data_IF_301272993565
#
_entry.id   IF_301272993565
#
_cell.length_a   1.000
_cell.length_b   1.000
_cell.length_c   1.000
_cell.angle_alpha   90.00
_cell.angle_beta   90.00
_cell.angle_gamma   90.00
#
_symmetry.space_group_name_H-M   'P 1'
#
loop_
_entity.id
_entity.type
_entity.pdbx_description
1 polymer ?
#
# COMPACT_ATOMS: atom_id res chain seq x y z
N UNK A 1 -18.75 37.70 -39.91
CA UNK A 1 -17.15 37.37 -39.38
C UNK A 1 -16.99 36.86 -38.19
N UNK A 2 -16.90 35.33 -37.90
CA UNK A 2 -16.22 34.57 -38.19
C UNK A 2 -15.13 34.84 -37.55
N UNK A 3 -14.76 34.47 -36.01
CA UNK A 3 -13.78 34.44 -35.06
C UNK A 3 -13.37 33.35 -34.23
N UNK A 4 -13.13 32.51 -34.33
CA UNK A 4 -13.33 30.97 -34.07
C UNK A 4 -11.79 31.17 -33.43
N UNK A 5 -12.10 30.81 -31.31
CA UNK A 5 -10.70 30.34 -31.18
C UNK A 5 -11.47 29.54 -29.84
N UNK A 6 -11.24 28.11 -30.32
CA UNK A 6 -11.33 26.70 -29.43
C UNK A 6 -10.15 26.75 -28.60
N UNK A 7 -9.73 27.53 -27.44
CA UNK A 7 -9.39 27.25 -26.49
C UNK A 7 -9.38 26.18 -25.82
N UNK A 8 -8.73 25.17 -26.23
CA UNK A 8 -7.88 23.66 -25.98
C UNK A 8 -8.45 24.19 -24.18
N UNK A 9 -9.37 23.75 -23.58
CA UNK A 9 -8.93 22.74 -22.40
C UNK A 9 -8.61 21.26 -23.06
N UNK A 10 -6.67 21.09 -23.20
CA UNK A 10 -6.15 19.91 -23.63
C UNK A 10 -6.43 19.95 -21.92
N UNK A 11 -6.99 18.68 -21.32
CA UNK A 11 -7.28 18.20 -20.16
C UNK A 11 -5.63 17.60 -20.18
N UNK A 12 -4.99 18.16 -19.35
CA UNK A 12 -3.82 17.55 -18.73
C UNK A 12 -3.34 16.27 -18.25
N UNK A 13 -3.70 15.63 -19.29
CA UNK A 13 -3.31 13.74 -19.15
C UNK A 13 -1.90 13.98 -18.68
N UNK A 14 -2.13 12.87 -17.07
CA UNK A 14 -1.33 12.75 -16.54
C UNK A 14 -0.54 12.15 -17.07
N UNK A 15 1.13 13.01 -17.86
CA UNK A 15 1.58 12.08 -18.37
C UNK A 15 2.50 10.30 -17.71
N UNK A 16 2.50 9.71 -18.40
CA UNK A 16 2.23 8.09 -18.29
C UNK A 16 3.83 8.32 -17.64
N UNK A 17 4.32 7.95 -16.04
CA UNK A 17 5.44 8.28 -15.68
C UNK A 17 5.87 7.18 -16.54
N UNK A 18 7.26 7.17 -17.31
CA UNK A 18 8.08 6.00 -17.94
C UNK A 18 8.88 5.30 -17.13
N UNK A 19 8.65 5.48 -15.87
CA UNK A 19 9.73 4.45 -14.74
C UNK A 19 8.67 3.88 -13.58
N UNK A 20 9.34 3.09 -13.26
CA UNK A 20 8.80 2.75 -11.42
C UNK A 20 9.01 3.57 -10.51
N UNK A 21 7.88 3.45 -9.64
CA UNK A 21 7.91 4.37 -8.75
C UNK A 21 6.66 4.74 -7.84
N UNK A 22 6.80 5.77 -7.54
CA UNK A 22 5.70 6.13 -7.06
C UNK A 22 5.07 7.63 -7.87
N UNK A 23 3.72 8.16 -7.50
CA UNK A 23 3.40 9.35 -8.48
C UNK A 23 3.99 10.53 -7.17
N UNK A 24 3.55 10.26 -6.06
CA UNK A 24 4.19 11.17 -4.95
C UNK A 24 5.40 10.75 -4.13
N UNK A 25 5.74 11.56 -3.49
CA UNK A 25 7.45 11.46 -2.88
C UNK A 25 6.80 10.95 -1.02
N UNK A 26 7.27 9.64 -1.00
CA UNK A 26 6.73 8.58 0.51
C UNK A 26 7.83 8.94 1.30
N UNK A 27 7.58 9.25 2.71
CA UNK A 27 8.78 8.83 3.54
C UNK A 27 8.80 7.76 3.96
N UNK A 28 10.18 6.90 3.76
CA UNK A 28 10.15 5.43 4.39
C UNK A 28 10.21 5.63 6.22
N UNK A 29 9.87 4.23 6.86
CA UNK A 29 9.30 2.81 6.24
C UNK A 29 8.19 3.37 6.20
N UNK A 30 7.07 2.71 5.06
CA UNK A 30 5.81 2.36 4.99
C UNK A 30 5.22 1.19 5.32
N UNK A 31 4.03 1.86 5.78
CA UNK A 31 3.11 0.52 6.01
C UNK A 31 1.74 0.52 5.31
N UNK A 32 1.96 -0.80 4.27
CA UNK A 32 1.10 -1.35 3.21
C UNK A 32 -0.17 -2.28 3.93
N UNK A 33 -0.94 -2.02 4.19
CA UNK A 33 -2.41 -2.63 4.54
C UNK A 33 -4.22 -2.47 3.34
N UNK A 34 -4.72 -3.53 3.96
CA UNK A 34 -5.90 -3.91 3.18
C UNK A 34 -5.91 -5.38 2.89
N UNK A 35 -6.98 -6.24 2.25
CA UNK A 35 -7.14 -7.69 2.15
C UNK A 35 -6.56 -8.46 3.24
N UNK A 36 -6.63 -8.03 4.67
CA UNK A 36 -6.26 -8.84 5.21
C UNK A 36 -4.83 -9.25 5.41
N UNK A 37 -3.70 -8.54 4.94
CA UNK A 37 -2.47 -8.05 4.53
C UNK A 37 -1.96 -6.86 5.73
N UNK A 38 -0.91 -7.08 6.76
CA UNK A 38 -0.37 -5.87 6.78
C UNK A 38 1.72 -6.17 6.35
N UNK A 39 2.04 -4.96 5.62
CA UNK A 39 3.39 -4.99 4.89
C UNK A 39 3.99 -3.86 5.35
N UNK A 40 4.71 -4.07 5.77
CA UNK A 40 6.22 -2.97 5.85
C UNK A 40 7.38 -2.55 4.91
N UNK A 41 7.30 -1.79 4.44
CA UNK A 41 8.40 -1.81 3.09
C UNK A 41 9.21 -0.59 3.44
N UNK A 42 10.74 -0.69 3.36
CA UNK A 42 11.39 0.43 3.72
C UNK A 42 12.16 0.94 3.04
N UNK A 43 11.86 0.74 1.15
CA UNK A 43 12.62 1.61 0.21
C UNK A 43 11.36 1.81 -0.33
N UNK A 44 11.25 2.24 -1.96
CA UNK A 44 10.52 2.59 -2.74
C UNK A 44 10.81 1.07 -3.60
N UNK A 45 12.02 0.38 -4.00
CA UNK A 45 12.18 -0.26 -4.59
C UNK A 45 11.70 -1.52 -4.25
N UNK A 46 11.28 -2.08 -2.81
CA UNK A 46 11.16 -3.08 -2.13
C UNK A 46 9.10 -3.03 -2.64
N UNK A 47 8.56 -1.37 -2.07
CA UNK A 47 7.54 -1.30 -2.65
C UNK A 47 7.13 -1.63 -3.68
N UNK A 48 7.93 -1.69 -4.85
CA UNK A 48 7.33 -1.45 -6.47
C UNK A 48 8.04 -2.70 -7.17
N UNK A 49 8.85 -3.45 -6.32
CA UNK A 49 9.17 -4.60 -6.68
C UNK A 49 8.01 -5.85 -6.87
N UNK A 50 7.50 -6.43 -7.60
CA UNK A 50 6.73 -7.54 -7.72
C UNK A 50 6.85 -8.69 -7.87
N UNK A 51 6.22 -10.06 -7.34
CA UNK A 51 6.49 -11.58 -7.82
C UNK A 51 5.24 -11.71 -9.23
N UNK A 52 5.58 -12.07 -10.47
CA UNK A 52 4.52 -12.16 -10.98
C UNK A 52 3.38 -13.45 -10.30
N UNK A 53 3.82 -14.05 -9.73
CA UNK A 53 2.65 -15.10 -8.62
C UNK A 53 2.69 -14.17 -7.09
N UNK A 54 2.30 -13.19 -6.55
CA UNK A 54 2.15 -12.25 -5.60
C UNK A 54 0.83 -11.90 -6.03
N UNK A 55 -0.51 -12.54 -5.91
CA UNK A 55 -1.70 -11.85 -5.89
C UNK A 55 -1.80 -10.53 -5.14
N UNK A 56 -1.31 -9.51 -5.35
CA UNK A 56 -0.92 -8.16 -4.87
C UNK A 56 -1.96 -7.77 -5.69
N UNK A 57 -3.43 -7.25 -5.40
CA UNK A 57 -4.26 -6.31 -5.68
C UNK A 57 -3.74 -4.90 -5.72
N UNK A 58 -2.60 -4.02 -6.60
CA UNK A 58 -2.64 -2.66 -5.35
C UNK A 58 -3.52 -2.13 -5.35
N UNK A 59 -4.84 -1.37 -6.10
CA UNK A 59 -5.53 -0.74 -5.95
C UNK A 59 -6.64 -0.84 -4.43
N UNK A 60 -6.51 -2.06 -4.09
CA UNK A 60 -7.09 -2.01 -3.07
C UNK A 60 -6.45 -1.86 -1.39
N UNK A 61 -4.88 -1.68 -1.01
CA UNK A 61 -4.54 -1.09 -0.65
C UNK A 61 -4.49 0.05 -0.33
N UNK A 62 -3.73 0.05 1.06
CA UNK A 62 -3.81 1.32 1.73
C UNK A 62 -2.21 1.76 2.23
N UNK A 63 -1.67 2.83 2.32
CA UNK A 63 -0.18 2.97 2.85
C UNK A 63 -0.38 4.04 3.80
N UNK A 64 0.32 4.10 4.96
CA UNK A 64 0.60 4.93 6.02
C UNK A 64 2.42 5.00 5.71
N UNK A 65 2.94 6.66 5.35
CA UNK A 65 4.21 6.75 5.72
C UNK A 65 4.75 7.28 6.65
N UNK A 66 5.94 6.93 6.95
CA UNK A 66 6.47 7.69 8.19
C UNK A 66 6.24 8.80 8.75
N UNK A 67 6.02 9.71 7.61
CA UNK A 67 5.28 11.36 8.54
C UNK A 67 3.54 11.18 8.77
N UNK A 68 2.88 9.63 8.99
CA UNK A 68 2.13 9.63 8.78
C UNK A 68 0.92 9.68 8.30
N UNK A 69 0.99 10.18 6.60
CA UNK A 69 0.46 10.62 5.74
C UNK A 69 -0.64 8.79 5.40
N UNK A 70 -1.56 9.17 5.18
CA UNK A 70 -2.21 8.15 4.85
C UNK A 70 -2.87 8.18 3.27
N UNK A 71 -1.98 7.27 2.40
CA UNK A 71 -2.15 7.60 1.16
C UNK A 71 -3.09 6.03 0.62
N UNK A 72 -4.03 6.66 -1.00
CA UNK A 72 -4.50 5.25 -1.23
C UNK A 72 -4.19 5.16 -2.65
N UNK A 73 -3.44 3.76 -2.94
CA UNK A 73 -3.32 3.59 -4.25
C UNK A 73 -4.96 3.43 -5.22
N UNK A 74 -4.65 4.23 -6.28
CA UNK A 74 -5.49 4.47 -7.18
C UNK A 74 -5.04 3.77 -8.39
N UNK A 75 -4.06 3.52 -9.18
CA UNK A 75 -3.75 2.99 -10.22
C UNK A 75 -2.75 1.64 -9.63
N UNK A 76 -2.24 0.75 -10.51
CA UNK A 76 -0.49 0.22 -10.38
C UNK A 76 -0.43 0.20 -11.74
N UNK A 77 0.66 0.43 -12.52
CA UNK A 77 1.43 0.49 -13.91
C UNK A 77 2.16 -0.68 -14.03
N UNK A 78 2.05 -2.19 -14.30
CA UNK A 78 3.27 -2.59 -14.67
C UNK A 78 4.38 -2.53 -15.47
N UNK A 79 6.00 -2.56 -15.48
CA UNK A 79 7.42 -2.50 -16.13
C UNK A 79 7.95 -3.84 -16.18
N UNK A 80 8.23 -4.27 -17.20
CA UNK A 80 9.14 -5.66 -17.29
C UNK A 80 8.38 -6.81 -16.70
N UNK A 81 6.92 -6.71 -17.00
CA UNK A 81 6.73 -8.07 -16.70
C UNK A 81 6.21 -9.39 -18.17
N UNK A 82 7.12 -10.64 -17.81
CA UNK A 82 7.01 -10.91 -19.08
C UNK A 82 5.88 -11.55 -19.14
N UNK A 83 5.71 -12.49 -20.05
CA UNK A 83 4.35 -13.43 -20.53
C UNK A 83 5.01 -14.31 -19.71
N UNK A 84 3.39 -14.49 -18.75
CA UNK A 84 3.25 -16.08 -17.84
C UNK A 84 3.47 -16.97 -18.59
N UNK A 85 3.31 -17.09 -19.84
CA UNK A 85 3.85 -18.32 -21.06
C UNK A 85 4.90 -18.37 -20.58
N UNK A 86 6.21 -17.64 -20.17
CA UNK A 86 7.31 -17.88 -20.67
C UNK A 86 8.62 -18.23 -19.02
N UNK A 87 7.18 -17.44 -17.94
CA UNK A 87 8.08 -17.43 -16.93
C UNK A 87 7.39 -17.72 -15.68
N UNK A 88 6.35 -18.93 -15.97
CA UNK A 88 5.48 -19.63 -15.28
C UNK A 88 5.08 -18.76 -13.82
N UNK A 89 5.25 -17.66 -13.86
CA UNK A 89 4.48 -16.75 -12.69
C UNK A 89 6.02 -16.77 -11.52
N UNK A 90 7.12 -16.76 -11.97
CA UNK A 90 8.21 -16.66 -10.94
C UNK A 90 8.64 -14.90 -11.03
N UNK A 91 8.93 -14.36 -12.48
CA UNK A 91 9.70 -13.20 -12.45
C UNK A 91 9.00 -11.94 -11.56
N UNK A 92 10.33 -11.45 -11.33
CA UNK A 92 9.87 -10.09 -10.62
C UNK A 92 9.75 -9.29 -11.81
N UNK A 93 8.62 -8.52 -11.89
CA UNK A 93 8.75 -6.98 -12.51
C UNK A 93 8.36 -5.66 -11.42
N UNK A 94 8.64 -4.45 -12.03
CA UNK A 94 8.56 -3.39 -11.03
C UNK A 94 7.08 -2.69 -11.18
N UNK A 95 6.54 -1.66 -10.37
CA UNK A 95 5.50 -0.95 -10.99
C UNK A 95 5.52 0.75 -10.36
N UNK A 96 4.69 1.19 -11.27
CA UNK A 96 4.67 2.64 -11.23
C UNK A 96 3.15 2.83 -10.14
N UNK A 97 3.04 3.41 -9.05
CA UNK A 97 2.00 3.53 -8.18
C UNK A 97 1.27 4.63 -8.29
N UNK A 98 0.46 4.96 -8.90
CA UNK A 98 -0.42 6.01 -8.51
C UNK A 98 -0.90 6.34 -7.05
N UNK A 99 -0.65 6.88 -6.38
CA UNK A 99 -1.24 7.61 -5.07
C UNK A 99 -2.07 8.77 -4.73
N UNK A 100 -3.28 8.67 -4.40
CA UNK A 100 -3.53 9.90 -3.74
C UNK A 100 -3.34 10.34 -2.34
N UNK A 101 -2.99 11.30 -1.34
CA UNK A 101 -3.04 11.43 -0.49
C UNK A 101 -4.40 11.80 0.33
N UNK A 102 -4.55 10.89 1.31
CA UNK A 102 -6.22 11.29 1.61
C UNK A 102 -6.19 11.84 3.26
N UNK A 103 -5.22 11.85 3.85
CA UNK A 103 -5.21 12.61 5.34
C UNK A 103 -3.93 12.37 6.17
N UNK A 104 -3.67 12.98 6.95
CA UNK A 104 -2.54 13.35 8.26
C UNK A 104 -2.98 12.52 9.29
N UNK A 105 -2.51 11.11 9.30
CA UNK A 105 -2.95 10.59 10.48
C UNK A 105 -2.37 10.77 12.17
N UNK A 106 -3.04 10.93 12.89
CA UNK A 106 -2.48 10.92 14.32
C UNK A 106 -2.62 8.91 14.84
N UNK A 107 -1.42 8.99 15.82
CA UNK A 107 -1.36 7.50 15.94
C UNK A 107 -2.81 6.46 16.91
N UNK A 108 -3.69 7.30 17.33
CA UNK A 108 -4.86 6.71 17.80
C UNK A 108 -5.93 6.95 16.37
N UNK A 109 -5.37 7.18 15.19
CA UNK A 109 -6.78 6.91 13.54
C UNK A 109 -5.99 5.56 13.07
N UNK A 110 -4.80 5.73 13.20
CA UNK A 110 -3.64 4.62 12.34
C UNK A 110 -3.79 3.05 12.93
N UNK A 111 -4.05 3.73 14.41
CA UNK A 111 -3.96 1.98 15.36
C UNK A 111 -5.59 1.08 15.26
N UNK A 112 -6.76 2.38 15.26
CA UNK A 112 -8.02 2.14 15.01
C UNK A 112 -8.26 1.64 13.32
N UNK A 113 -7.50 1.90 12.42
CA UNK A 113 -7.60 1.38 11.36
C UNK A 113 -6.95 -0.33 11.00
N UNK A 114 -6.07 -0.47 11.78
CA UNK A 114 -5.30 -1.56 11.82
C UNK A 114 -6.10 -2.95 12.76
N UNK A 115 -6.45 -2.43 13.67
CA UNK A 115 -7.59 -2.51 14.83
C UNK A 115 -8.88 -3.13 14.03
N UNK A 116 -9.21 -2.63 12.94
CA UNK A 116 -10.55 -2.36 12.24
C UNK A 116 -9.86 -3.97 11.41
N UNK A 117 -8.98 -3.92 10.85
CA UNK A 117 -8.52 -4.67 9.77
C UNK A 117 -7.70 -6.12 10.66
N UNK A 118 -7.71 -6.17 11.57
CA UNK A 118 -6.69 -7.68 12.22
C UNK A 118 -8.38 -8.44 12.99
N UNK A 119 -9.22 -6.99 13.42
CA UNK A 119 -10.49 -7.59 13.63
C UNK A 119 -11.41 -8.92 12.94
N UNK A 120 -10.98 -8.05 11.41
CA UNK A 120 -12.08 -8.71 10.71
C UNK A 120 -12.13 -10.23 10.87
N UNK A 121 -13.35 -10.86 11.02
CA UNK A 121 -13.84 -12.36 11.25
C UNK A 121 -13.05 -13.03 9.85
N UNK A 122 -13.12 -12.47 8.63
CA UNK A 122 -12.02 -12.74 7.40
C UNK A 122 -10.87 -12.43 6.96
N UNK A 123 -9.98 -11.87 8.25
CA UNK A 123 -8.62 -11.84 8.39
C UNK A 123 -8.22 -12.96 8.62
N UNK A 124 -6.75 -12.97 8.15
CA UNK A 124 -5.83 -13.84 8.82
C UNK A 124 -5.28 -14.30 9.75
N UNK A 125 -5.78 -13.15 10.57
CA UNK A 125 -5.33 -13.72 12.11
C UNK A 125 -6.57 -14.32 12.81
N UNK A 126 -7.82 -13.72 12.41
CA UNK A 126 -9.01 -14.68 12.78
C UNK A 126 -9.21 -15.99 12.57
N UNK A 127 -8.32 -16.68 11.77
CA UNK A 127 -8.21 -18.41 11.25
C UNK A 127 -7.32 -18.93 12.62
N UNK A 128 -6.57 -18.43 13.44
CA UNK A 128 -5.77 -19.06 14.33
C UNK A 128 -6.81 -18.68 15.73
N UNK A 129 -6.73 -19.81 16.72
CA UNK A 129 -7.47 -19.51 18.19
C UNK A 129 -6.46 -18.35 18.96
N UNK A 130 -7.15 -17.17 18.68
CA UNK A 130 -6.70 -16.48 20.01
C UNK A 130 -5.73 -15.55 18.65
N UNK A 131 -5.48 -15.79 17.37
CA UNK A 131 -4.70 -14.37 16.69
C UNK A 131 -5.24 -13.35 16.84
N UNK A 132 -6.30 -12.86 16.84
CA UNK A 132 -6.87 -11.52 16.85
C UNK A 132 -6.84 -10.93 17.60
N UNK A 133 -7.20 -11.63 19.09
CA UNK A 133 -6.64 -11.43 20.61
C UNK A 133 -5.23 -10.90 21.00
N UNK A 134 -4.47 -11.44 19.90
CA UNK A 134 -3.25 -10.96 20.12
C UNK A 134 -2.57 -9.79 19.44
N UNK A 135 -2.96 -10.50 17.85
CA UNK A 135 -2.62 -9.27 17.06
C UNK A 135 -3.65 -7.62 17.86
N UNK A 136 -4.48 -7.88 18.37
CA UNK A 136 -5.32 -6.16 19.11
C UNK A 136 -4.41 -5.76 20.41
N UNK A 137 -3.95 -6.70 20.81
CA UNK A 137 -3.33 -6.29 22.46
C UNK A 137 -1.90 -5.94 21.66
N UNK A 138 -0.71 -6.73 20.74
CA UNK A 138 0.48 -6.17 20.29
C UNK A 138 0.02 -4.12 19.97
N UNK A 139 -1.38 -3.97 18.88
CA UNK A 139 -1.54 -2.61 18.23
C UNK A 139 -1.71 -1.77 19.23
N UNK A 140 -2.47 -2.03 20.79
CA UNK A 140 -2.97 -1.65 21.58
C UNK A 140 -1.71 -0.82 22.40
N UNK A 141 -0.50 -1.98 22.63
CA UNK A 141 1.06 -1.88 23.54
C UNK A 141 1.36 -0.69 22.78
N UNK A 142 1.32 -0.17 21.23
CA UNK A 142 2.30 0.44 20.78
C UNK A 142 1.83 2.70 21.15
N UNK A 143 2.32 3.05 21.67
CA UNK A 143 3.07 4.35 21.95
C UNK A 143 3.39 5.11 21.06
N UNK A 144 3.70 4.98 19.85
CA UNK A 144 3.95 5.98 18.82
C UNK A 144 3.85 5.28 17.29
N UNK A 145 3.86 6.18 16.45
CA UNK A 145 3.64 5.67 14.93
C UNK A 145 4.89 4.51 14.40
N UNK A 146 5.94 5.36 15.04
CA UNK A 146 7.36 4.00 14.47
C UNK A 146 7.13 2.92 15.60
N UNK A 147 6.86 2.96 16.91
CA UNK A 147 6.35 1.21 17.47
C UNK A 147 5.31 0.57 16.77
N UNK A 148 4.00 1.19 16.44
CA UNK A 148 3.50 0.73 15.56
C UNK A 148 3.79 0.18 14.31
N UNK A 149 4.54 1.18 13.38
CA UNK A 149 4.90 0.38 12.46
C UNK A 149 5.67 -0.84 12.18
N UNK A 150 7.08 -0.66 13.26
CA UNK A 150 7.50 -1.83 13.84
C UNK A 150 7.08 -2.88 14.25
N UNK A 151 6.35 -3.21 14.88
CA UNK A 151 5.29 -4.02 15.52
C UNK A 151 4.81 -4.64 14.17
N UNK A 152 4.03 -3.78 13.40
CA UNK A 152 3.39 -4.45 12.10
C UNK A 152 4.74 -5.29 11.22
N UNK A 153 5.92 -5.05 11.21
CA UNK A 153 7.16 -5.71 10.56
C UNK A 153 6.63 -6.84 11.11
N UNK A 154 5.95 -7.57 12.62
CA UNK A 154 6.46 -8.61 12.76
C UNK A 154 4.93 -9.77 13.14
N UNK A 155 4.12 -8.65 12.37
CA UNK A 155 2.78 -9.51 12.49
C UNK A 155 2.62 -11.08 11.76
N UNK A 156 2.98 -11.38 11.29
CA UNK A 156 3.33 -12.59 11.03
C UNK A 156 3.39 -13.58 12.37
N UNK A 157 4.01 -12.98 13.70
CA UNK A 157 4.12 -13.73 14.91
C UNK A 157 2.82 -13.71 15.77
N UNK A 158 2.20 -13.29 15.35
CA UNK A 158 0.75 -12.66 15.74
C UNK A 158 -0.48 -14.05 16.05
N UNK A 159 0.05 -14.90 14.97
CA UNK A 159 -0.52 -15.95 15.40
C UNK A 159 -0.06 -16.83 16.22
#
# INVERSE_FOLDING_TARGET
MLGFLLSLLAGRGAQASAKPGTSLPLQYPVLLFGEGRILVMDTVEKLTSTQGSSGLYYPSLQLIDAAGNLHRIVKAREFGRKSWVLDMGTGTFHVHLVLKRLKTLKLAEARKLLLELVSDPESSWSRWPGGSARAVAQLESCNSLGELMEECRRSWDWH
#
